data_IF_703345834053
#
_entry.id   IF_703345834053
#
_cell.length_a   1.000
_cell.length_b   1.000
_cell.length_c   1.000
_cell.angle_alpha   90.00
_cell.angle_beta   90.00
_cell.angle_gamma   90.00
#
_symmetry.space_group_name_H-M   'P 1'
#
loop_
_entity.id
_entity.type
_entity.pdbx_description
1 polymer ?
#
# COMPACT_ATOMS: atom_id res chain seq x y z
N UNK A 1 8.06 -2.52 -18.62
CA UNK A 1 7.05 -3.15 -19.10
C UNK A 1 5.85 -1.88 -18.37
N UNK A 2 5.03 -1.75 -18.50
CA UNK A 2 3.79 -0.81 -17.69
C UNK A 2 3.22 -1.70 -16.63
N UNK A 3 3.70 -1.20 -15.59
CA UNK A 3 2.83 -1.94 -14.03
C UNK A 3 1.31 -1.30 -14.21
N UNK A 4 0.44 -1.88 -13.74
CA UNK A 4 -0.92 -1.55 -13.37
C UNK A 4 -1.51 -2.34 -11.94
N UNK A 5 -2.16 -1.78 -11.42
CA UNK A 5 -3.02 -2.48 -10.59
C UNK A 5 -4.64 -2.49 -10.56
N UNK A 6 -5.34 -3.56 -10.15
CA UNK A 6 -6.79 -3.47 -10.20
C UNK A 6 -7.95 -2.72 -9.05
N UNK A 7 -8.67 -2.32 -9.38
CA UNK A 7 -9.38 -1.28 -8.54
C UNK A 7 -10.54 -1.90 -7.64
N UNK A 8 -11.01 -1.94 -7.18
CA UNK A 8 -12.60 -2.65 -6.46
C UNK A 8 -13.36 -1.96 -7.34
N UNK A 9 -13.24 -1.32 -8.26
CA UNK A 9 -14.45 -0.84 -9.09
C UNK A 9 -14.15 -1.91 -10.74
N UNK A 10 -12.95 -2.83 -11.12
CA UNK A 10 -13.06 -3.56 -11.89
C UNK A 10 -12.26 -2.94 -13.15
N UNK A 11 -11.53 -1.33 -12.61
CA UNK A 11 -10.53 -0.30 -13.86
C UNK A 11 -9.54 -0.35 -12.99
N UNK A 12 -8.23 -0.94 -14.38
CA UNK A 12 -7.11 -0.69 -13.99
C UNK A 12 -6.62 0.54 -13.40
N UNK A 13 -5.44 0.99 -12.60
CA UNK A 13 -4.83 2.18 -12.76
C UNK A 13 -3.48 2.17 -13.05
N UNK A 14 -2.49 2.68 -13.32
CA UNK A 14 -1.24 3.06 -14.50
C UNK A 14 0.10 3.27 -12.92
N UNK A 15 1.13 2.48 -12.29
CA UNK A 15 1.93 2.45 -11.31
C UNK A 15 3.00 3.73 -11.44
N UNK A 16 2.75 4.44 -11.00
CA UNK A 16 3.89 5.34 -11.90
C UNK A 16 5.00 5.64 -10.62
N UNK A 17 5.41 4.83 -9.92
CA UNK A 17 6.41 4.74 -9.13
C UNK A 17 6.35 3.68 -7.95
N UNK A 18 6.89 3.40 -7.40
CA UNK A 18 7.98 2.12 -6.36
C UNK A 18 8.23 2.88 -5.40
N UNK A 19 8.08 2.74 -3.63
CA UNK A 19 8.75 3.59 -2.60
C UNK A 19 8.61 2.81 -1.60
N UNK A 20 8.83 3.56 -0.53
CA UNK A 20 8.85 3.10 1.16
C UNK A 20 8.07 4.35 1.08
N UNK A 21 6.98 3.81 2.63
CA UNK A 21 6.09 5.24 3.41
C UNK A 21 6.38 4.62 4.58
N UNK A 22 6.55 6.10 5.35
CA UNK A 22 6.16 5.64 6.87
C UNK A 22 4.80 6.36 7.23
N UNK A 23 4.26 5.40 7.83
CA UNK A 23 3.19 5.64 8.70
C UNK A 23 2.97 5.64 10.08
N UNK A 24 2.82 7.37 10.67
CA UNK A 24 2.94 7.35 11.84
C UNK A 24 1.34 6.83 12.11
N UNK A 25 1.29 6.12 13.75
CA UNK A 25 0.35 5.73 14.43
C UNK A 25 -0.17 6.82 15.32
N UNK A 26 -1.51 6.64 15.84
CA UNK A 26 -1.78 7.59 16.69
C UNK A 26 -1.26 7.09 17.86
N UNK A 27 -0.33 5.87 17.77
CA UNK A 27 0.50 5.47 19.62
C UNK A 27 1.47 5.79 19.57
N UNK A 28 1.85 6.99 18.09
CA UNK A 28 3.52 7.64 18.42
C UNK A 28 4.07 6.50 17.81
N UNK A 29 3.89 5.23 17.14
CA UNK A 29 4.97 4.50 16.61
C UNK A 29 4.77 4.53 15.36
N UNK A 30 5.53 4.22 14.58
CA UNK A 30 5.76 4.80 13.05
C UNK A 30 6.25 3.18 12.30
N UNK A 31 5.03 2.70 11.46
CA UNK A 31 5.24 1.61 10.71
C UNK A 31 5.27 2.32 9.12
N UNK A 32 6.97 1.65 8.87
CA UNK A 32 7.52 1.51 7.73
C UNK A 32 7.21 0.21 6.57
N UNK A 33 6.53 0.81 5.40
CA UNK A 33 6.00 0.09 4.88
C UNK A 33 6.65 -0.31 3.54
N UNK A 34 7.48 -0.59 3.34
CA UNK A 34 8.20 -1.12 1.64
C UNK A 34 7.85 -1.51 0.54
N UNK A 35 8.44 -1.25 -1.03
CA UNK A 35 7.37 -1.77 -2.19
C UNK A 35 6.09 -1.07 -2.63
N UNK A 36 5.94 0.46 -1.43
CA UNK A 36 4.39 1.03 -2.35
C UNK A 36 4.34 1.85 -3.36
N UNK A 37 3.27 0.95 -4.05
CA UNK A 37 2.72 1.58 -5.32
C UNK A 37 2.28 2.64 -5.09
N UNK A 38 2.70 3.91 -5.92
CA UNK A 38 2.35 5.48 -6.47
C UNK A 38 1.11 5.01 -7.39
N UNK A 39 0.17 5.51 -7.05
CA UNK A 39 -0.54 5.41 -8.07
C UNK A 39 -1.92 6.75 -8.31
N UNK A 40 -1.61 7.66 -9.45
CA UNK A 40 -2.18 9.11 -9.04
C UNK A 40 -3.79 8.93 -8.59
N UNK A 41 -4.29 7.95 -9.66
CA UNK A 41 -5.78 7.67 -9.10
C UNK A 41 -6.13 7.24 -7.99
N UNK A 42 -5.19 6.84 -7.31
CA UNK A 42 -5.80 6.12 -5.59
C UNK A 42 -5.22 7.35 -4.79
N UNK A 43 -5.97 8.45 -4.51
CA UNK A 43 -6.31 9.65 -3.76
C UNK A 43 -6.01 9.26 -1.79
N UNK A 44 -7.18 8.48 -1.84
CA UNK A 44 -7.39 7.73 -0.69
C UNK A 44 -7.60 6.50 -0.02
N UNK A 45 -6.57 5.32 -0.01
CA UNK A 45 -6.92 3.85 0.49
C UNK A 45 -7.33 3.72 2.20
N UNK A 46 -8.13 2.47 2.17
CA UNK A 46 -8.15 1.99 3.56
C UNK A 46 -7.42 0.86 3.75
N UNK A 47 -6.47 1.12 4.85
CA UNK A 47 -5.53 0.12 4.77
C UNK A 47 -6.35 -0.63 6.30
N UNK A 48 -6.44 -1.79 6.24
CA UNK A 48 -6.14 -2.60 7.55
C UNK A 48 -4.73 -3.04 7.83
N UNK A 49 -4.80 -2.45 9.16
CA UNK A 49 -3.74 -2.84 10.58
C UNK A 49 -3.71 -3.89 10.79
N UNK A 50 -4.93 -5.10 10.31
CA UNK A 50 -4.82 -5.97 10.84
C UNK A 50 -4.11 -7.16 9.65
N UNK A 51 -4.54 -6.79 8.48
CA UNK A 51 -4.37 -7.69 7.33
C UNK A 51 -2.95 -7.07 6.71
N UNK A 52 -2.11 -6.35 7.18
CA UNK A 52 -0.57 -6.01 7.16
C UNK A 52 -0.35 -6.86 7.95
N UNK A 53 -0.35 -6.99 9.20
CA UNK A 53 0.15 -7.35 10.33
C UNK A 53 0.31 -9.36 10.16
N UNK A 54 -1.01 -9.87 9.13
CA UNK A 54 -1.25 -11.35 9.01
C UNK A 54 -0.48 -11.51 7.36
N UNK A 55 -0.20 -10.44 6.62
CA UNK A 55 0.97 -10.65 5.48
C UNK A 55 2.36 -10.60 6.09
N UNK A 56 2.63 -10.09 7.34
CA UNK A 56 4.08 -9.93 7.46
C UNK A 56 3.99 -11.51 8.37
N UNK A 57 3.52 -11.85 8.83
CA UNK A 57 3.23 -13.29 9.72
C UNK A 57 4.00 -14.51 8.76
N UNK A 58 3.18 -14.73 7.57
CA UNK A 58 2.92 -15.39 6.50
C UNK A 58 4.58 -15.58 5.41
N UNK A 59 5.41 -14.30 5.90
CA UNK A 59 7.13 -14.18 5.46
C UNK A 59 8.08 -14.89 6.27
N UNK A 60 7.53 -15.72 7.81
CA UNK A 60 8.73 -15.69 9.11
C UNK A 60 8.63 -17.40 9.33
#
# INVERSE_FOLDING_TARGET
GTRTVSLGNGSLARVIGLGRVELELSSGNCLVVDEVFHVCEIRKNLISAALLVQQAKNYI
#
